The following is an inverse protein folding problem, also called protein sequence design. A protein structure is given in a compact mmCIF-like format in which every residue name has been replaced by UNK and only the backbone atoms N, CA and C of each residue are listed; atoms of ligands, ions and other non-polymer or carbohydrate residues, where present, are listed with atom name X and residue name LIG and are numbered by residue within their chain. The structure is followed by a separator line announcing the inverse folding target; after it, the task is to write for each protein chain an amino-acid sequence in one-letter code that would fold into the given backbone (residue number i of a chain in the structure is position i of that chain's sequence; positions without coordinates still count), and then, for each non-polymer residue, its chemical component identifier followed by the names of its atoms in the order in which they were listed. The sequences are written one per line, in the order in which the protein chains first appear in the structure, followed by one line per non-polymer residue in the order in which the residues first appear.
data_IF_087150293457
#
_entry.id   IF_087150293457
#
_cell.length_a   1.000
_cell.length_b   1.000
_cell.length_c   1.000
_cell.angle_alpha   90.00
_cell.angle_beta   90.00
_cell.angle_gamma   90.00
#
_symmetry.space_group_name_H-M   'P 1'
#
loop_
_entity.id
_entity.type
_entity.pdbx_description
1 polymer ?
#
# COMPACT_ATOMS: atom_id res chain seq x y z
N UNK A 1 -6.45 8.61 16.36
CA UNK A 1 -5.48 8.07 15.23
C UNK A 1 -4.73 8.12 15.64
N UNK A 2 -3.35 6.66 15.75
CA UNK A 2 -1.96 7.13 16.71
C UNK A 2 -1.38 7.90 14.92
N UNK A 3 -1.14 9.32 14.80
CA UNK A 3 -0.55 10.15 13.65
C UNK A 3 1.08 9.38 13.34
N UNK A 4 2.11 8.35 13.99
CA UNK A 4 3.15 8.00 13.84
C UNK A 4 2.73 6.30 13.13
N UNK A 5 1.81 6.06 13.50
CA UNK A 5 1.09 4.45 12.61
C UNK A 5 0.12 4.46 11.47
N UNK A 6 -0.49 6.14 11.34
CA UNK A 6 -1.54 6.38 10.21
C UNK A 6 -1.30 7.48 9.71
N UNK A 7 -1.19 7.25 8.02
CA UNK A 7 -1.00 8.53 7.45
C UNK A 7 -2.19 8.26 6.46
N UNK A 8 -3.11 9.93 6.46
CA UNK A 8 -3.59 9.81 5.75
C UNK A 8 -3.45 10.56 3.83
N UNK A 9 -4.03 9.83 2.87
CA UNK A 9 -3.68 10.48 1.34
C UNK A 9 -5.16 10.89 0.98
N UNK A 10 -5.02 11.26 0.07
CA UNK A 10 -6.35 12.02 -0.78
C UNK A 10 -6.03 10.78 -2.04
N UNK A 11 -7.69 10.75 -2.15
CA UNK A 11 -7.84 10.17 -3.41
C UNK A 11 -8.96 10.60 -4.00
N UNK A 12 -9.00 10.39 -5.69
CA UNK A 12 -10.40 11.08 -6.28
C UNK A 12 -11.21 10.04 -5.74
N UNK A 13 -13.24 11.07 -5.98
CA UNK A 13 -14.09 10.14 -5.63
C UNK A 13 -14.20 8.76 -6.35
N UNK A 14 -13.83 8.61 -7.40
CA UNK A 14 -14.00 7.50 -8.45
C UNK A 14 -13.33 6.14 -7.41
N UNK A 15 -12.33 6.37 -7.52
CA UNK A 15 -11.07 5.45 -6.48
C UNK A 15 -11.66 5.41 -5.42
N UNK A 16 -11.69 6.04 -4.28
CA UNK A 16 -12.70 5.74 -3.49
C UNK A 16 -14.01 5.05 -3.23
N UNK A 17 -14.71 5.40 -4.16
CA UNK A 17 -16.09 4.34 -4.70
C UNK A 17 -16.29 2.81 -4.72
N UNK A 18 -14.63 2.77 -5.80
CA UNK A 18 -14.46 1.26 -5.95
C UNK A 18 -13.74 0.77 -5.07
N UNK A 19 -13.12 1.12 -4.38
CA UNK A 19 -12.14 0.82 -3.20
C UNK A 19 -13.24 0.20 -2.26
N UNK A 20 -14.21 1.26 -1.83
CA UNK A 20 -15.25 0.71 -1.12
C UNK A 20 -16.34 -0.54 -1.42
N UNK A 21 -16.92 -0.41 -2.57
CA UNK A 21 -17.32 -2.02 -3.47
C UNK A 21 -16.58 -2.65 -3.40
N UNK A 22 -15.02 -2.92 -3.45
CA UNK A 22 -14.11 -3.81 -3.41
C UNK A 22 -14.16 -4.79 -1.91
N UNK A 23 -14.30 -3.67 -0.97
CA UNK A 23 -14.23 -3.85 0.10
C UNK A 23 -15.43 -4.84 0.66
N UNK A 24 -16.56 -4.65 0.23
CA UNK A 24 -17.49 -5.03 0.37
C UNK A 24 -17.90 -6.53 -0.10
N UNK A 25 -17.10 -7.00 -1.46
CA UNK A 25 -16.92 -8.30 -2.53
C UNK A 25 -16.37 -9.39 -1.51
N UNK A 26 -15.46 -8.99 -0.40
CA UNK A 26 -14.94 -9.38 0.20
C UNK A 26 -14.35 -9.35 1.76
N UNK A 27 -15.24 -8.85 2.50
CA UNK A 27 -15.13 -8.52 3.87
C UNK A 27 -13.62 -7.86 4.43
N UNK A 28 -13.23 -7.02 3.31
CA UNK A 28 -12.26 -6.12 3.95
C UNK A 28 -12.72 -4.07 3.82
N UNK A 29 -12.34 -3.56 5.25
CA UNK A 29 -12.14 -2.62 5.03
C UNK A 29 -11.24 -1.52 4.10
N UNK A 30 -11.52 -0.47 3.65
CA UNK A 30 -10.96 0.33 2.63
C UNK A 30 -9.28 -0.31 2.59
N UNK A 31 -9.17 0.27 4.07
CA UNK A 31 -7.87 0.51 4.40
C UNK A 31 -7.01 -1.30 4.40
N UNK A 32 -7.73 -2.33 4.88
CA UNK A 32 -7.36 -3.58 4.30
C UNK A 32 -6.99 -4.05 3.04
N UNK A 33 -7.97 -3.44 2.18
CA UNK A 33 -7.92 -3.61 0.69
C UNK A 33 -6.99 -2.63 0.10
N UNK A 34 -6.43 -1.77 0.53
CA UNK A 34 -5.39 -0.86 0.26
C UNK A 34 -3.92 -1.37 0.37
N UNK A 35 -4.05 -2.14 1.83
CA UNK A 35 -2.64 -3.46 2.33
C UNK A 35 -2.36 -4.48 1.64
N UNK A 36 -3.79 -4.56 1.35
CA UNK A 36 -3.37 -6.05 0.08
C UNK A 36 -3.45 -5.73 -1.29
N UNK A 37 -3.66 -4.68 -2.02
CA UNK A 37 -2.84 -3.70 -3.40
C UNK A 37 -2.05 -3.55 -3.33
N UNK A 38 -1.15 -2.71 -2.33
CA UNK A 38 0.28 -3.15 -2.12
C UNK A 38 1.23 -4.03 -1.86
N UNK A 39 0.57 -4.88 -1.14
CA UNK A 39 1.27 -6.64 -1.52
C UNK A 39 1.46 -7.32 -2.69
N UNK A 40 0.42 -7.13 -2.87
CA UNK A 40 0.30 -7.52 -4.59
C UNK A 40 0.91 -6.96 -5.41
N UNK A 41 0.89 -5.50 -5.42
CA UNK A 41 1.79 -4.97 -6.31
C UNK A 41 3.91 -4.85 -6.16
N UNK A 42 3.61 -5.07 -4.49
CA UNK A 42 5.22 -5.36 -3.96
C UNK A 42 5.94 -6.71 -4.84
N UNK A 43 5.13 -7.66 -4.61
CA UNK A 43 5.36 -9.31 -4.99
C UNK A 43 5.70 -9.07 -6.83
N UNK A 44 4.86 -8.34 -7.18
CA UNK A 44 4.70 -8.12 -9.08
C UNK A 44 5.79 -7.33 -9.36
N UNK A 45 6.46 -6.49 -8.50
CA UNK A 45 7.74 -5.55 -8.50
C UNK A 45 8.84 -6.66 -7.99
N UNK A 46 8.83 -7.74 -7.03
CA UNK A 46 9.76 -8.39 -7.20
C UNK A 46 9.95 -9.52 -7.90
N UNK A 47 9.11 -9.89 -8.56
CA UNK A 47 8.96 -11.26 -9.55
C UNK A 47 9.41 -9.97 -10.69
N UNK A 48 9.46 -9.14 -11.00
CA UNK A 48 10.08 -8.83 -12.26
C UNK A 48 11.62 -8.20 -12.38
N UNK A 49 11.93 -8.15 -11.05
CA UNK A 49 13.27 -7.88 -10.74
C UNK A 49 14.09 -8.64 -10.70
N UNK A 50 13.44 -10.03 -10.38
CA UNK A 50 14.10 -11.56 -9.80
C UNK A 50 14.57 -11.29 -8.35
N UNK A 51 13.71 -10.38 -7.27
CA UNK A 51 14.25 -10.56 -6.21
C UNK A 51 13.38 -11.39 -5.44
N UNK A 52 13.68 -11.16 -3.99
CA UNK A 52 12.41 -12.37 -2.82
C UNK A 52 11.97 -10.91 -2.96
N UNK A 53 10.41 -11.30 -2.37
CA UNK A 53 9.76 -10.57 -1.97
C UNK A 53 10.08 -9.79 -0.67
N UNK A 54 10.24 -10.50 0.28
CA UNK A 54 11.17 -9.87 1.78
C UNK A 54 12.35 -8.86 1.42
N UNK A 55 12.86 -8.69 0.60
CA UNK A 55 14.09 -8.24 -0.18
C UNK A 55 13.61 -6.82 -0.38
N UNK A 56 12.75 -6.88 -1.77
CA UNK A 56 11.87 -5.50 -2.33
C UNK A 56 10.95 -4.76 -1.09
N UNK A 57 10.35 -5.54 -0.46
CA UNK A 57 9.43 -4.72 0.89
C UNK A 57 10.54 -3.61 1.31
N UNK A 58 11.87 -4.66 1.82
CA UNK A 58 12.80 -3.85 3.03
C UNK A 58 13.07 -2.96 2.03
N UNK A 59 13.39 -2.78 0.61
CA UNK A 59 13.84 -1.55 -0.13
C UNK A 59 13.05 -0.54 -0.29
N UNK A 60 11.78 -0.85 -0.91
CA UNK A 60 10.55 0.51 -0.53
C UNK A 60 10.55 0.93 0.20
N UNK A 61 10.53 -0.32 1.50
CA UNK A 61 10.36 0.48 2.69
C UNK A 61 11.49 1.52 3.36
N UNK A 62 12.19 1.27 2.89
CA UNK A 62 13.74 2.28 2.75
C UNK A 62 13.42 3.46 2.22
N UNK A 63 13.10 3.14 0.97
CA UNK A 63 13.19 4.67 0.35
C UNK A 63 11.98 5.68 0.99
N UNK A 64 10.66 4.57 1.18
CA UNK A 64 9.46 5.38 1.53
C UNK A 64 9.61 6.70 3.04
N UNK A 65 10.50 5.90 3.64
CA UNK A 65 10.93 6.32 5.17
C UNK A 65 11.99 7.64 4.51
N UNK A 66 12.85 7.72 3.47
CA UNK A 66 13.82 8.60 3.25
C UNK A 66 12.70 9.67 2.13
N UNK A 67 11.84 9.46 1.74
CA UNK A 67 11.01 10.34 1.10
C UNK A 67 9.79 10.85 2.63
N UNK A 68 9.51 10.47 3.19
CA UNK A 68 8.60 10.98 4.42
C UNK A 68 9.66 11.59 5.22
N UNK A 69 11.03 11.77 5.43
CA UNK A 69 11.67 12.26 6.67
C UNK A 69 12.41 13.24 5.64
N UNK A 70 12.72 13.20 4.59
CA UNK A 70 13.29 14.42 3.77
C UNK A 70 12.25 15.64 3.11
N UNK A 71 11.87 16.05 4.30
CA UNK A 71 11.09 16.89 4.60
C UNK A 71 12.27 18.01 5.63
#
# INVERSE_FOLDING_TARGET
MDINKWKSCAVDIESYMIIRAMGKNGFRRPGSMIAKLVDDEVKKIAKKEGKPYESMKQNLLSEGKKLLNGK
#
